data_IF_806969857648
#
_entry.id   IF_806969857648
#
_cell.length_a   1.000
_cell.length_b   1.000
_cell.length_c   1.000
_cell.angle_alpha   90.00
_cell.angle_beta   90.00
_cell.angle_gamma   90.00
#
_symmetry.space_group_name_H-M   'P 1'
#
loop_
_entity.id
_entity.type
_entity.pdbx_description
1 polymer ?
#
# COMPACT_ATOMS: atom_id res chain seq x y z
N UNK A 1 19.85 -1.17 16.89
CA UNK A 1 20.01 -2.28 18.23
C UNK A 1 18.76 -2.37 19.16
N UNK A 2 19.18 -3.63 19.47
CA UNK A 2 18.18 -4.35 20.27
C UNK A 2 17.67 -3.66 21.21
N UNK A 3 16.28 -3.46 21.37
CA UNK A 3 15.49 -2.91 23.23
C UNK A 3 15.16 -4.51 23.85
N UNK A 4 14.94 -4.26 24.87
CA UNK A 4 14.53 -4.76 26.06
C UNK A 4 13.46 -4.54 26.72
N UNK A 5 12.20 -4.39 25.93
CA UNK A 5 10.86 -3.94 26.47
C UNK A 5 10.93 -4.70 27.91
N UNK A 6 11.19 -5.76 28.67
CA UNK A 6 11.12 -6.44 29.43
C UNK A 6 11.80 -5.31 31.03
N UNK A 7 13.05 -4.92 30.52
CA UNK A 7 13.63 -4.33 31.55
C UNK A 7 13.55 -2.61 31.72
N UNK A 8 12.15 -2.11 31.15
CA UNK A 8 11.57 -1.15 31.25
C UNK A 8 11.44 0.06 29.79
N UNK A 9 10.31 0.84 30.56
CA UNK A 9 9.65 1.88 29.07
C UNK A 9 8.39 1.44 28.36
N UNK A 10 7.65 1.24 27.47
CA UNK A 10 6.56 0.84 27.52
C UNK A 10 6.23 1.10 25.77
N UNK A 11 5.85 0.34 25.60
CA UNK A 11 5.13 0.02 24.38
C UNK A 11 3.71 0.45 23.91
N UNK A 12 2.95 1.25 23.20
CA UNK A 12 1.93 1.35 22.72
C UNK A 12 1.75 1.45 21.15
N UNK A 13 0.25 1.35 21.17
CA UNK A 13 0.21 1.47 19.35
C UNK A 13 -1.47 2.39 19.29
N UNK A 14 -1.52 3.40 18.00
CA UNK A 14 -2.43 3.80 17.89
C UNK A 14 -3.16 3.30 16.70
N UNK A 15 -4.24 2.73 16.44
CA UNK A 15 -5.33 2.19 15.28
C UNK A 15 -6.12 3.43 14.69
N UNK A 16 -5.59 3.92 13.55
CA UNK A 16 -7.09 4.72 12.84
C UNK A 16 -7.30 4.56 11.04
N UNK A 17 -8.10 5.02 10.55
CA UNK A 17 -8.17 4.86 9.31
C UNK A 17 -6.68 5.45 8.27
N UNK A 18 -6.14 6.49 9.26
CA UNK A 18 -5.51 7.62 7.89
C UNK A 18 -3.97 6.97 8.87
N UNK A 19 -3.64 6.47 10.00
CA UNK A 19 -2.32 5.72 10.11
C UNK A 19 -2.18 4.94 11.51
N UNK A 20 -1.31 3.95 11.59
CA UNK A 20 -1.11 2.78 12.39
C UNK A 20 0.06 3.59 13.08
N UNK A 21 0.19 3.89 14.56
CA UNK A 21 1.35 4.27 15.22
C UNK A 21 1.78 3.36 16.28
N UNK A 22 3.01 2.85 15.73
CA UNK A 22 3.85 2.06 17.13
C UNK A 22 4.46 2.60 18.00
N UNK A 23 4.47 3.07 19.11
CA UNK A 23 5.35 4.11 20.01
C UNK A 23 5.95 3.35 21.51
N UNK A 24 7.41 3.28 21.22
CA UNK A 24 8.25 2.95 22.21
C UNK A 24 8.84 4.53 23.30
N UNK A 25 8.47 3.93 24.47
CA UNK A 25 8.39 5.24 25.53
C UNK A 25 9.02 5.05 26.53
N UNK A 26 10.60 5.42 26.70
CA UNK A 26 11.57 4.98 27.74
C UNK A 26 11.93 3.45 27.64
N UNK A 27 12.02 2.68 26.68
CA UNK A 27 12.06 1.33 26.59
C UNK A 27 13.70 1.18 26.73
N UNK A 28 14.46 0.23 27.38
CA UNK A 28 15.61 0.22 27.38
C UNK A 28 16.04 -0.67 26.33
N UNK A 29 17.45 -0.42 25.85
CA UNK A 29 18.64 -1.07 24.95
C UNK A 29 18.21 -2.35 25.93
N UNK A 30 18.93 -3.80 25.03
CA UNK A 30 18.73 -5.24 25.63
C UNK A 30 20.92 -4.85 26.29
N UNK A 31 21.84 -4.56 25.89
CA UNK A 31 22.87 -4.16 26.27
C UNK A 31 23.29 -3.41 27.31
N UNK A 32 22.34 -2.39 27.68
CA UNK A 32 22.71 -1.28 28.84
C UNK A 32 21.93 -0.81 29.47
N UNK A 33 21.85 0.32 29.93
CA UNK A 33 20.73 0.93 31.03
C UNK A 33 20.17 2.08 30.21
N UNK A 34 20.33 2.38 29.11
CA UNK A 34 20.17 3.68 28.02
C UNK A 34 18.60 3.40 27.61
N UNK A 35 17.76 4.10 27.56
CA UNK A 35 16.80 4.08 27.27
C UNK A 35 16.16 4.44 25.91
N UNK A 36 15.23 4.27 25.19
CA UNK A 36 14.67 4.95 23.48
C UNK A 36 13.52 5.51 23.56
N UNK A 37 13.14 6.56 23.39
CA UNK A 37 11.74 7.01 22.95
C UNK A 37 11.62 7.82 21.42
N UNK A 38 10.71 6.63 20.56
CA UNK A 38 10.39 6.60 19.37
C UNK A 38 9.19 6.07 18.93
N UNK A 39 8.93 6.72 17.88
CA UNK A 39 7.46 5.90 17.28
C UNK A 39 7.84 5.88 15.52
N UNK A 40 7.00 4.45 14.82
CA UNK A 40 7.05 4.38 13.70
C UNK A 40 5.78 4.44 13.73
N UNK A 41 5.54 5.13 12.27
CA UNK A 41 4.22 5.54 12.06
C UNK A 41 4.18 4.65 10.41
N UNK A 42 3.30 4.15 10.11
CA UNK A 42 2.67 3.52 8.81
C UNK A 42 1.51 4.24 8.36
N UNK A 43 1.45 4.82 7.29
CA UNK A 43 0.77 5.08 6.38
C UNK A 43 -0.55 4.56 5.57
N UNK A 44 -1.24 4.62 4.82
CA UNK A 44 -2.19 3.60 4.12
C UNK A 44 -1.31 4.10 2.53
N UNK A 45 -0.79 4.85 2.40
CA UNK A 45 -0.03 5.14 1.32
C UNK A 45 1.20 4.45 1.47
N UNK A 46 1.61 3.62 1.97
CA UNK A 46 2.92 2.99 1.75
C UNK A 46 3.82 3.75 2.97
N UNK A 47 4.00 5.25 3.06
CA UNK A 47 4.78 5.62 3.87
C UNK A 47 5.46 5.16 5.34
N UNK A 48 6.46 5.39 5.32
CA UNK A 48 6.60 4.64 6.77
C UNK A 48 8.04 6.06 7.33
N UNK A 49 7.15 6.52 8.74
CA UNK A 49 8.20 7.37 9.27
C UNK A 49 8.33 6.60 10.27
N UNK A 50 9.97 7.03 10.81
CA UNK A 50 10.27 7.17 11.91
C UNK A 50 10.61 8.61 12.68
N UNK A 51 10.04 8.58 13.93
CA UNK A 51 9.91 10.38 14.44
C UNK A 51 10.84 10.08 15.87
N UNK A 52 11.45 10.41 16.58
CA UNK A 52 12.67 10.07 17.13
C UNK A 52 12.68 11.53 18.03
N UNK A 53 12.31 11.20 19.28
CA UNK A 53 12.01 11.88 20.40
C UNK A 53 13.54 12.25 21.65
N UNK A 54 14.15 10.89 21.82
CA UNK A 54 15.06 10.79 22.20
C UNK A 54 15.44 9.09 22.34
N UNK A 55 17.16 9.29 21.40
CA UNK A 55 17.90 8.36 21.57
C UNK A 55 19.34 8.44 21.86
N UNK A 56 19.81 7.37 22.85
CA UNK A 56 21.08 7.25 22.85
C UNK A 56 21.78 6.74 21.59
N UNK A 57 22.84 7.59 20.43
CA UNK A 57 23.59 7.56 19.70
C UNK A 57 24.66 6.22 20.31
N UNK A 58 24.56 5.07 20.18
CA UNK A 58 25.67 3.80 20.17
C UNK A 58 26.06 3.44 18.82
N UNK A 59 26.76 2.88 18.27
CA UNK A 59 27.62 2.94 16.77
C UNK A 59 27.08 1.53 16.31
N UNK A 60 25.67 1.25 16.34
CA UNK A 60 25.41 -0.09 15.90
C UNK A 60 23.41 0.04 15.26
N UNK A 61 23.06 1.25 15.42
CA UNK A 61 21.89 1.61 14.95
C UNK A 61 21.55 1.74 13.17
N UNK A 62 21.45 0.41 12.66
CA UNK A 62 21.63 0.28 11.50
C UNK A 62 20.02 0.44 10.94
N UNK A 63 19.64 1.47 10.28
CA UNK A 63 17.99 2.33 9.88
C UNK A 63 18.21 1.65 8.90
N UNK A 64 17.06 1.19 8.33
CA UNK A 64 17.28 0.80 7.05
C UNK A 64 15.88 0.02 6.44
N UNK A 65 15.53 -0.36 5.45
CA UNK A 65 14.61 -1.42 4.89
C UNK A 65 14.98 -2.73 4.42
N UNK A 66 14.70 -3.56 4.91
CA UNK A 66 15.39 -5.00 4.74
C UNK A 66 14.34 -5.72 3.57
N UNK A 67 14.68 -6.61 2.65
CA UNK A 67 13.87 -7.74 2.26
C UNK A 67 13.17 -8.95 2.47
N UNK A 68 11.62 -9.70 2.52
CA UNK A 68 11.97 -10.57 3.15
C UNK A 68 12.88 -11.47 3.60
N UNK A 69 13.18 -11.89 3.08
CA UNK A 69 14.43 -12.96 3.18
C UNK A 69 15.46 -12.56 3.88
N UNK A 70 16.20 -11.31 4.64
CA UNK A 70 17.29 -11.02 5.10
C UNK A 70 17.67 -10.81 4.29
N UNK A 71 18.10 -10.76 2.49
CA UNK A 71 19.50 -11.25 2.09
C UNK A 71 19.98 -9.62 1.18
N UNK A 72 19.06 -8.62 1.76
CA UNK A 72 19.41 -7.13 1.09
C UNK A 72 18.90 -6.08 1.87
N UNK A 73 19.34 -5.23 2.34
CA UNK A 73 19.21 -4.08 3.45
C UNK A 73 19.45 -2.67 2.59
N UNK A 74 19.17 -1.68 2.65
CA UNK A 74 18.90 -0.34 2.09
C UNK A 74 19.10 0.37 3.07
N UNK A 75 20.17 1.04 3.95
CA UNK A 75 20.22 1.76 5.23
C UNK A 75 19.96 3.10 4.76
N UNK A 76 19.54 3.97 5.77
CA UNK A 76 19.62 5.68 6.35
C UNK A 76 21.19 5.63 6.66
N UNK A 77 21.91 6.22 5.76
CA UNK A 77 23.19 6.52 6.22
C UNK A 77 23.95 7.58 7.57
N UNK A 78 22.25 8.48 7.80
CA UNK A 78 22.83 9.38 8.56
C UNK A 78 22.36 8.63 10.26
N UNK A 79 23.42 8.78 11.28
CA UNK A 79 22.52 8.93 12.55
C UNK A 79 21.59 9.52 12.82
N UNK A 80 20.55 9.28 13.18
CA UNK A 80 19.03 9.97 13.85
C UNK A 80 19.48 10.81 14.74
N UNK A 81 18.99 12.08 15.20
CA UNK A 81 19.46 12.79 16.46
C UNK A 81 18.23 13.33 17.20
N UNK A 82 17.83 13.42 18.52
CA UNK A 82 16.80 14.16 19.31
C UNK A 82 16.47 14.78 18.51
N UNK A 83 14.90 15.00 17.96
CA UNK A 83 13.81 16.04 17.77
C UNK A 83 14.12 15.32 15.78
N UNK A 84 14.90 14.41 15.31
CA UNK A 84 14.66 14.42 13.89
C UNK A 84 13.80 13.38 13.86
N UNK A 85 13.41 12.99 12.20
CA UNK A 85 12.70 12.23 12.01
C UNK A 85 13.34 11.60 10.00
N UNK A 86 13.11 10.41 9.96
CA UNK A 86 13.15 9.79 9.02
C UNK A 86 11.89 9.10 8.15
N UNK A 87 11.98 9.48 7.15
CA UNK A 87 10.56 9.12 6.27
C UNK A 87 10.87 8.25 4.99
N UNK A 88 10.33 7.02 4.80
CA UNK A 88 10.61 5.98 3.87
C UNK A 88 9.58 6.36 3.05
N UNK A 89 9.43 6.41 2.05
CA UNK A 89 8.55 6.49 0.76
C UNK A 89 8.57 5.35 -0.02
N UNK A 90 7.40 4.52 -0.20
CA UNK A 90 7.37 3.51 -1.36
C UNK A 90 7.96 4.43 -2.57
N UNK A 91 9.14 3.67 -3.44
CA UNK A 91 9.13 3.85 -4.72
C UNK A 91 8.18 4.29 -5.76
N UNK A 92 7.24 5.25 -5.89
CA UNK A 92 6.52 4.81 -6.77
C UNK A 92 7.05 4.82 -8.01
N UNK A 93 8.50 4.78 -7.83
CA UNK A 93 9.33 4.07 -9.13
C UNK A 93 9.38 2.31 -8.95
N UNK A 94 8.72 1.56 -9.63
CA UNK A 94 9.38 1.25 -10.93
C UNK A 94 8.38 1.90 -11.38
N UNK A 95 9.52 3.08 -12.57
CA UNK A 95 8.60 3.89 -13.28
C UNK A 95 7.98 2.57 -14.46
N UNK A 96 7.46 2.24 -14.49
CA UNK A 96 6.51 2.23 -15.30
C UNK A 96 6.78 3.48 -16.18
N UNK A 97 7.49 4.34 -16.83
CA UNK A 97 6.98 5.32 -17.72
C UNK A 97 6.16 5.40 -18.12
N UNK A 98 4.72 5.22 -17.54
CA UNK A 98 3.50 5.62 -18.73
C UNK A 98 3.58 6.31 -18.97
N UNK A 99 4.02 6.34 -20.55
CA UNK A 99 4.33 6.94 -21.34
C UNK A 99 3.48 8.45 -21.56
N UNK A 100 2.51 8.42 -21.38
CA UNK A 100 1.49 9.60 -21.35
C UNK A 100 0.84 9.94 -19.98
N UNK A 101 1.35 9.24 -18.43
CA UNK A 101 0.66 9.83 -17.68
C UNK A 101 -0.75 9.16 -17.72
N UNK A 102 -1.14 8.29 -18.00
CA UNK A 102 -2.22 7.47 -17.56
C UNK A 102 -2.63 6.45 -16.79
N UNK A 103 -3.80 5.79 -16.42
CA UNK A 103 -4.03 4.33 -15.81
C UNK A 103 -3.60 2.99 -17.03
N UNK A 104 -2.31 2.07 -16.30
CA UNK A 104 -2.06 1.47 -17.30
C UNK A 104 -2.99 0.18 -16.60
N UNK A 105 -3.21 -0.86 -17.49
CA UNK A 105 -3.77 -2.33 -16.82
C UNK A 105 -2.32 -3.20 -17.18
N UNK A 106 -1.36 -3.76 -15.88
CA UNK A 106 -1.02 -4.19 -16.58
C UNK A 106 -0.73 -6.27 -16.22
N UNK A 107 -2.21 -6.35 -15.90
CA UNK A 107 -1.98 -7.84 -16.13
C UNK A 107 -3.53 -8.33 -15.69
N UNK A 108 -4.04 -9.28 -16.61
CA UNK A 108 -5.21 -9.74 -16.34
C UNK A 108 -5.03 -11.31 -15.87
N UNK A 109 -5.74 -11.68 -14.71
CA UNK A 109 -5.80 -13.01 -14.51
C UNK A 109 -6.89 -13.52 -14.23
N UNK A 110 -7.54 -15.01 -14.35
CA UNK A 110 -8.85 -15.83 -14.11
C UNK A 110 -9.96 -15.43 -15.45
N UNK A 111 -9.44 -14.74 -17.02
CA UNK A 111 -10.11 -14.39 -17.57
C UNK A 111 -11.27 -15.70 -18.49
N UNK A 112 -10.79 -16.85 -18.01
CA UNK A 112 -11.54 -18.06 -18.06
C UNK A 112 -12.48 -18.27 -16.79
N UNK A 113 -12.18 -17.79 -16.15
CA UNK A 113 -12.69 -18.51 -14.11
C UNK A 113 -14.02 -17.81 -13.94
N UNK A 114 -14.01 -18.00 -12.66
CA UNK A 114 -15.41 -18.08 -12.37
C UNK A 114 -15.21 -16.48 -11.17
N UNK A 115 -13.52 -15.87 -11.56
CA UNK A 115 -13.55 -14.95 -11.26
C UNK A 115 -12.36 -13.76 -12.41
N UNK A 116 -12.28 -12.78 -11.97
CA UNK A 116 -11.47 -11.84 -12.89
C UNK A 116 -10.48 -11.21 -11.69
N UNK A 117 -9.40 -11.44 -12.04
CA UNK A 117 -8.65 -10.45 -11.03
C UNK A 117 -7.50 -9.79 -11.85
N UNK A 118 -7.54 -8.01 -11.89
CA UNK A 118 -6.61 -7.21 -12.17
C UNK A 118 -5.53 -6.32 -11.87
N UNK A 119 -4.84 -6.13 -12.21
CA UNK A 119 -3.84 -5.17 -11.37
C UNK A 119 -3.43 -4.34 -12.72
N UNK A 120 -3.59 -3.05 -12.10
CA UNK A 120 -3.57 -1.80 -12.56
C UNK A 120 -2.57 -0.66 -12.36
N UNK A 121 -1.67 -0.06 -12.94
CA UNK A 121 -0.67 1.48 -12.13
C UNK A 121 -1.68 2.90 -12.22
N UNK A 122 -1.86 3.37 -11.00
CA UNK A 122 -2.26 5.07 -11.03
C UNK A 122 -1.45 5.66 -11.35
N UNK A 123 -1.01 6.72 -12.17
CA UNK A 123 -0.06 7.60 -12.42
C UNK A 123 0.18 8.56 -11.42
N UNK A 124 -1.02 8.97 -10.51
CA UNK A 124 -0.75 10.29 -9.58
C UNK A 124 -1.66 9.78 -8.38
N UNK A 125 -1.70 10.60 -7.41
CA UNK A 125 -2.74 9.96 -6.44
C UNK A 125 -4.11 10.81 -6.22
N UNK A 126 -4.98 10.19 -7.02
CA UNK A 126 -6.13 10.62 -7.66
C UNK A 126 -7.48 9.62 -6.61
N UNK A 127 -8.70 10.00 -7.18
CA UNK A 127 -9.84 9.46 -7.17
C UNK A 127 -9.72 8.42 -8.28
N UNK A 128 -9.93 6.78 -8.00
CA UNK A 128 -10.67 5.91 -9.05
C UNK A 128 -11.67 5.13 -9.08
N UNK A 129 -12.38 5.38 -9.78
CA UNK A 129 -13.91 4.63 -10.06
C UNK A 129 -13.55 3.01 -10.72
N UNK A 130 -13.83 2.09 -10.69
CA UNK A 130 -13.89 0.92 -11.14
C UNK A 130 -14.82 0.08 -11.15
N UNK A 131 -15.31 0.15 -12.67
CA UNK A 131 -16.79 -0.45 -13.12
C UNK A 131 -17.37 -1.84 -13.63
N UNK A 132 -17.90 -2.49 -13.63
CA UNK A 132 -18.13 -3.51 -14.05
C UNK A 132 -19.11 -3.38 -15.30
N UNK A 133 -19.59 -3.19 -16.18
CA UNK A 133 -20.29 -3.35 -17.64
C UNK A 133 -20.75 -4.58 -18.46
N UNK A 134 -22.05 -5.12 -18.57
CA UNK A 134 -22.26 -5.62 -19.71
C UNK A 134 -21.88 -5.76 -20.85
N UNK A 135 -22.27 -6.38 -22.17
CA UNK A 135 -22.02 -5.76 -23.85
C UNK A 135 -23.50 -4.81 -23.99
N UNK A 136 -24.16 -4.74 -23.50
CA UNK A 136 -25.27 -3.75 -23.44
C UNK A 136 -25.00 -1.89 -22.82
N UNK A 137 -23.93 -2.26 -22.24
CA UNK A 137 -23.26 -0.68 -21.61
C UNK A 137 -24.49 -0.65 -20.68
N UNK A 138 -25.00 -1.75 -19.58
CA UNK A 138 -25.87 -1.73 -18.43
C UNK A 138 -24.54 -1.82 -17.48
N UNK A 139 -24.56 -0.94 -16.20
CA UNK A 139 -23.58 -1.45 -15.34
C UNK A 139 -24.03 -2.61 -14.59
N UNK A 140 -22.82 -3.34 -14.37
CA UNK A 140 -23.58 -4.45 -13.55
C UNK A 140 -22.98 -4.35 -12.18
N UNK A 141 -21.98 -3.61 -11.86
CA UNK A 141 -21.23 -3.37 -10.64
C UNK A 141 -20.43 -2.24 -10.30
N UNK A 142 -19.94 -1.61 -8.92
CA UNK A 142 -18.74 -0.84 -8.79
C UNK A 142 -17.89 -1.55 -7.61
N UNK A 143 -16.48 -1.95 -8.74
CA UNK A 143 -16.06 -2.77 -7.62
C UNK A 143 -15.17 -1.81 -6.59
N UNK A 144 -14.91 -0.54 -6.77
CA UNK A 144 -14.28 0.74 -6.19
C UNK A 144 -14.68 1.69 -6.82
N UNK A 145 -14.24 2.88 -6.01
CA UNK A 145 -14.96 4.21 -5.89
C UNK A 145 -14.35 5.22 -5.09
N UNK A 146 -13.24 5.47 -4.77
CA UNK A 146 -12.27 5.62 -3.85
C UNK A 146 -11.19 6.86 -3.88
N UNK A 147 -10.41 6.98 -3.47
CA UNK A 147 -9.38 7.92 -3.44
C UNK A 147 -7.94 6.57 -3.80
N UNK A 148 -7.15 6.43 -4.30
CA UNK A 148 -5.73 5.81 -4.68
C UNK A 148 -4.70 6.73 -5.30
N UNK A 149 -3.69 6.27 -3.80
CA UNK A 149 -2.41 6.80 -4.21
C UNK A 149 -1.98 6.65 -5.28
N UNK A 150 -0.63 6.72 -5.96
CA UNK A 150 0.04 6.78 -6.98
C UNK A 150 0.74 5.03 -6.87
N UNK A 151 0.86 4.54 -8.12
CA UNK A 151 1.33 3.23 -7.92
C UNK A 151 0.25 1.70 -8.27
N UNK A 152 0.85 0.90 -7.99
CA UNK A 152 0.45 -0.42 -8.07
C UNK A 152 -1.14 -0.95 -7.10
N UNK A 153 -2.20 -1.37 -8.04
CA UNK A 153 -3.71 -1.71 -7.17
C UNK A 153 -3.92 -2.85 -7.80
N UNK A 154 -4.64 -3.32 -7.40
CA UNK A 154 -5.07 -4.75 -7.90
C UNK A 154 -6.51 -5.04 -7.29
N UNK A 155 -7.47 -5.43 -8.11
CA UNK A 155 -8.92 -5.63 -8.16
C UNK A 155 -9.49 -6.83 -8.25
N UNK A 156 -10.27 -7.33 -7.49
CA UNK A 156 -11.06 -8.80 -7.80
C UNK A 156 -12.22 -8.39 -8.20
N UNK A 157 -13.63 -9.59 -9.32
CA UNK A 157 -14.50 -9.17 -9.54
C UNK A 157 -14.51 -10.99 -9.69
N UNK A 158 -16.02 -11.07 -9.01
CA UNK A 158 -16.42 -12.51 -8.51
C UNK A 158 -17.79 -12.90 -9.63
N UNK A 159 -17.37 -12.17 -10.73
CA UNK A 159 -18.89 -12.53 -11.57
C UNK A 159 -20.17 -12.04 -10.43
N UNK A 160 -19.77 -10.96 -9.49
CA UNK A 160 -21.23 -10.50 -9.04
C UNK A 160 -22.06 -9.12 -9.42
N UNK A 161 -22.81 -9.45 -9.70
CA UNK A 161 -23.66 -7.95 -9.59
C UNK A 161 -23.65 -7.09 -8.43
N UNK A 162 -24.74 -5.40 -8.37
CA UNK A 162 -24.70 -5.10 -7.58
C UNK A 162 -25.37 -5.42 -6.03
N UNK A 163 -26.06 -6.50 -6.30
CA UNK A 163 -26.73 -7.00 -5.48
C UNK A 163 -26.47 -8.66 -5.04
N UNK A 164 -24.54 -8.72 -5.31
CA UNK A 164 -24.16 -9.52 -5.08
C UNK A 164 -24.74 -11.07 -5.98
N UNK A 165 -25.56 -10.73 -6.65
CA UNK A 165 -25.82 -12.10 -7.18
C UNK A 165 -25.32 -12.32 -8.54
N UNK A 166 -24.76 -13.84 -8.79
CA UNK A 166 -23.97 -14.69 -9.80
C UNK A 166 -24.63 -14.18 -11.43
N UNK A 167 -23.87 -13.38 -12.21
CA UNK A 167 -23.98 -12.65 -12.99
C UNK A 167 -24.21 -13.97 -14.05
N UNK A 168 -24.87 -14.16 -15.67
CA UNK A 168 -24.27 -14.93 -16.70
C UNK A 168 -22.90 -15.36 -17.27
N UNK A 169 -22.48 -16.53 -17.20
CA UNK A 169 -21.99 -16.76 -18.65
C UNK A 169 -22.11 -15.32 -19.88
N UNK A 170 -20.59 -14.72 -20.01
CA UNK A 170 -20.87 -13.65 -21.50
C UNK A 170 -19.47 -13.20 -21.16
N UNK A 171 -19.70 -11.80 -22.24
CA UNK A 171 -18.65 -11.24 -22.31
C UNK A 171 -19.25 -9.76 -21.11
N UNK A 172 -17.93 -9.49 -20.71
CA UNK A 172 -17.98 -7.93 -19.79
C UNK A 172 -16.98 -6.69 -19.78
N UNK A 173 -17.08 -6.01 -19.47
CA UNK A 173 -15.99 -4.78 -19.56
C UNK A 173 -15.66 -4.32 -18.18
N UNK A 174 -15.08 -4.60 -17.57
CA UNK A 174 -14.03 -3.53 -16.56
C UNK A 174 -13.83 -2.29 -16.86
N UNK A 175 -13.81 -1.35 -16.62
CA UNK A 175 -13.59 0.65 -16.66
C UNK A 175 -13.06 0.61 -15.68
N UNK A 176 -12.12 1.32 -15.75
CA UNK A 176 -11.46 2.33 -14.37
C UNK A 176 -11.46 3.83 -15.24
N UNK A 177 -11.65 4.36 -14.37
CA UNK A 177 -12.31 5.71 -14.88
C UNK A 177 -11.41 6.82 -13.49
N UNK A 178 -10.31 7.46 -14.13
CA UNK A 178 -9.41 8.47 -13.79
C UNK A 178 -10.42 9.77 -12.84
N UNK A 179 -9.76 10.10 -12.03
CA UNK A 179 -10.43 11.89 -11.76
C UNK A 179 -10.82 12.94 -12.58
N UNK A 180 -9.75 12.81 -13.73
CA UNK A 180 -9.40 13.40 -15.27
C UNK A 180 -10.75 13.47 -15.87
N UNK A 181 -11.06 11.89 -15.63
CA UNK A 181 -12.67 10.95 -16.39
C UNK A 181 -12.06 10.28 -17.59
N UNK A 182 -10.57 10.57 -17.56
CA UNK A 182 -9.66 9.27 -18.40
C UNK A 182 -10.25 7.81 -18.25
N UNK A 183 -10.45 6.89 -19.55
CA UNK A 183 -10.59 6.18 -19.13
C UNK A 183 -9.86 4.70 -20.01
N UNK A 184 -10.12 3.18 -18.87
CA UNK A 184 -8.99 2.13 -19.34
C UNK A 184 -10.44 1.04 -19.22
N UNK A 185 -10.70 0.70 -20.44
CA UNK A 185 -11.37 -0.65 -21.06
C UNK A 185 -11.04 -1.99 -20.85
N UNK A 186 -11.09 -3.05 -20.42
CA UNK A 186 -11.24 -4.15 -20.81
C UNK A 186 -11.80 -4.96 -20.96
N UNK A 187 -12.16 -6.07 -21.36
CA UNK A 187 -12.96 -6.96 -22.05
C UNK A 187 -12.73 -8.16 -21.04
N UNK A 188 -13.32 -8.79 -20.79
CA UNK A 188 -13.80 -9.90 -19.86
C UNK A 188 -14.46 -11.33 -20.04
N UNK A 189 -14.09 -12.12 -20.51
CA UNK A 189 -15.15 -12.99 -20.20
C UNK A 189 -15.36 -13.95 -19.29
N UNK A 190 -16.43 -14.62 -19.01
CA UNK A 190 -17.35 -14.99 -17.88
C UNK A 190 -17.68 -16.09 -18.34
N UNK A 191 -17.05 -17.27 -18.33
CA UNK A 191 -17.64 -18.87 -18.64
C UNK A 191 -17.83 -19.61 -16.88
N UNK A 192 -18.81 -20.37 -17.32
CA UNK A 192 -19.52 -21.06 -16.20
C UNK A 192 -18.75 -22.77 -16.67
#
# INVERSE_FOLDING_TARGET
>A
RDLNPSAGGTITYYSGSDKFVVTWSGVKNYSNSSTQTFQVILYPNGEIVFQYNSITNDVTTTRGIENIDGTAGVPYSTNPSNGTAVKFTPSTSKVYTLEDGKIEVLRINGIFKDFTEMEYAVPFDEKVRVDVYNILGQKINTLKDEYHFAGRHTIRWNGDNYSGSKVGAGTYFIVITSETGDKVTNKVVLVK
#
